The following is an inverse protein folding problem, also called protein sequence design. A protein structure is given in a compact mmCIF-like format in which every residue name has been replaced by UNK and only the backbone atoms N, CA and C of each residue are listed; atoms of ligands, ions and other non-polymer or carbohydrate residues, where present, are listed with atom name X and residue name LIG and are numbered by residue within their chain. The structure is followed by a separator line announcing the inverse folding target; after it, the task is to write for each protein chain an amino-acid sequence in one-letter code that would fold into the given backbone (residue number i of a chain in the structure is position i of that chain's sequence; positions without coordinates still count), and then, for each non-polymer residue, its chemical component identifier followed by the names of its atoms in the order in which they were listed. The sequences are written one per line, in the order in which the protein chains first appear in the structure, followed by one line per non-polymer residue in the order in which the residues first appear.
data_IF_919485659288
#
_entry.id   IF_919485659288
#
_cell.length_a   1.000
_cell.length_b   1.000
_cell.length_c   1.000
_cell.angle_alpha   90.00
_cell.angle_beta   90.00
_cell.angle_gamma   90.00
#
_symmetry.space_group_name_H-M   'P 1'
#
loop_
_entity.id
_entity.type
_entity.pdbx_description
1 polymer ?
#
# COMPACT_ATOMS: atom_id res chain seq x y z
N UNK A 1 -11.02 14.52 7.82
CA UNK A 1 -10.34 13.24 7.78
C UNK A 1 -10.08 12.22 6.77
N UNK A 2 -10.79 12.38 6.10
CA UNK A 2 -10.77 11.35 4.56
C UNK A 2 -9.15 11.38 4.01
N UNK A 3 -8.81 12.11 3.49
CA UNK A 3 -7.28 12.26 2.91
C UNK A 3 -6.53 11.51 4.28
N UNK A 4 -6.32 11.20 5.47
CA UNK A 4 -5.59 10.42 6.55
C UNK A 4 -5.81 8.99 6.50
N UNK A 5 -7.47 8.78 6.25
CA UNK A 5 -7.20 7.21 6.29
C UNK A 5 -6.89 6.95 4.81
N UNK A 6 -7.48 7.74 3.59
CA UNK A 6 -6.65 7.24 2.15
C UNK A 6 -5.03 6.98 2.28
N UNK A 7 -4.43 8.03 3.09
CA UNK A 7 -3.12 8.13 2.92
C UNK A 7 -2.97 6.74 3.83
N UNK A 8 -3.53 6.11 4.89
CA UNK A 8 -2.99 5.22 5.76
C UNK A 8 -3.04 4.01 4.78
N UNK A 9 -4.15 3.63 3.79
CA UNK A 9 -4.63 3.00 3.32
C UNK A 9 -3.87 2.50 1.86
N UNK A 10 -3.53 3.84 0.96
CA UNK A 10 -2.46 3.44 0.19
C UNK A 10 -0.78 3.16 0.51
N UNK A 11 -0.55 3.49 2.11
CA UNK A 11 0.54 3.36 2.53
C UNK A 11 0.72 1.82 3.14
N UNK A 12 -0.61 1.19 3.31
CA UNK A 12 -0.96 -0.25 3.74
C UNK A 12 -0.29 -1.18 2.52
N UNK A 13 -0.83 -0.28 0.83
CA UNK A 13 -0.56 -1.29 -0.39
C UNK A 13 0.69 -1.91 -0.27
N UNK A 14 1.95 -2.09 -0.08
CA UNK A 14 2.98 -2.51 -0.40
C UNK A 14 3.14 -4.11 0.47
N UNK A 15 2.29 -3.41 1.77
CA UNK A 15 2.44 -5.37 2.72
C UNK A 15 1.32 -5.73 2.39
N UNK A 16 0.18 -5.48 2.04
CA UNK A 16 -0.69 -6.29 1.01
C UNK A 16 -0.68 -6.74 0.17
N UNK A 17 0.31 -6.20 -1.24
CA UNK A 17 0.64 -6.62 -2.16
C UNK A 17 1.55 -7.95 -2.15
N UNK A 18 2.59 -7.84 -1.35
CA UNK A 18 3.96 -8.56 -0.66
C UNK A 18 2.58 -10.41 0.15
N UNK A 19 2.50 -9.94 0.98
CA UNK A 19 1.16 -10.68 1.37
C UNK A 19 0.10 -11.71 0.25
N UNK A 20 -0.59 -11.28 -0.72
CA UNK A 20 -0.80 -11.63 -1.46
C UNK A 20 0.09 -12.36 -2.64
N UNK A 21 1.15 -12.23 -2.81
CA UNK A 21 2.10 -12.71 -3.50
C UNK A 21 2.66 -14.17 -2.77
N UNK A 22 2.53 -13.52 -1.60
CA UNK A 22 3.25 -14.78 -0.80
C UNK A 22 1.47 -15.98 -0.32
N UNK A 23 0.98 -15.57 -0.41
CA UNK A 23 -0.72 -16.44 -0.24
C UNK A 23 -0.82 -16.68 -1.75
N UNK A 24 -0.28 -16.57 -2.99
CA UNK A 24 -0.15 -17.35 -4.29
C UNK A 24 1.38 -18.10 -4.49
N UNK A 25 2.07 -17.73 -4.22
CA UNK A 25 3.06 -18.99 -3.82
C UNK A 25 2.68 -20.13 -2.93
N UNK A 26 2.21 -19.48 -1.52
CA UNK A 26 1.90 -21.01 -0.89
C UNK A 26 0.49 -21.69 -2.03
N UNK A 27 -0.29 -20.87 -2.25
CA UNK A 27 -1.20 -22.30 -2.93
C UNK A 27 -0.64 -22.90 -3.83
N UNK A 28 0.05 -22.22 -4.57
CA UNK A 28 0.75 -22.56 -6.21
C UNK A 28 1.78 -24.22 -5.45
N UNK A 29 2.63 -23.52 -4.32
CA UNK A 29 3.62 -25.06 -3.86
C UNK A 29 2.71 -26.08 -3.10
N UNK A 30 1.79 -25.98 -2.41
CA UNK A 30 0.46 -26.62 -1.37
C UNK A 30 -0.67 -27.10 -1.76
N UNK A 31 -1.07 -26.37 -2.82
CA UNK A 31 -2.27 -26.27 -2.83
C UNK A 31 -3.39 -26.24 -2.19
N UNK A 32 -4.67 -26.60 -1.86
CA UNK A 32 -5.77 -25.90 -1.06
C UNK A 32 -5.97 -26.99 -0.01
N UNK A 33 -5.83 -28.48 -0.53
CA UNK A 33 -6.26 -29.50 0.11
C UNK A 33 -4.95 -30.18 0.93
N UNK A 34 -3.80 -29.73 0.85
CA UNK A 34 -2.34 -30.11 1.49
C UNK A 34 -2.27 -29.55 2.57
N UNK A 35 -2.69 -29.38 3.69
CA UNK A 35 -1.22 -28.56 4.65
C UNK A 35 -0.09 -29.29 4.16
N UNK A 36 0.78 -28.38 4.76
CA UNK A 36 2.58 -28.99 4.38
C UNK A 36 2.95 -29.29 5.95
N UNK A 37 3.08 -30.90 5.65
CA UNK A 37 4.02 -31.86 6.52
C UNK A 37 5.73 -30.88 6.64
N UNK A 38 5.79 -30.26 5.73
CA UNK A 38 6.88 -29.24 6.04
C UNK A 38 6.77 -28.13 7.13
N UNK A 39 5.88 -28.00 8.16
CA UNK A 39 5.65 -27.31 9.61
C UNK A 39 6.33 -28.15 10.26
N UNK A 40 6.17 -28.88 10.04
CA UNK A 40 6.99 -29.87 11.06
C UNK A 40 8.59 -30.62 11.19
N UNK A 41 9.22 -30.37 9.79
CA UNK A 41 10.68 -30.96 9.37
C UNK A 41 11.62 -29.61 9.01
N UNK A 42 12.24 -29.31 9.82
CA UNK A 42 12.93 -27.96 10.04
C UNK A 42 14.39 -28.71 9.78
N UNK A 43 14.82 -28.34 8.67
CA UNK A 43 16.37 -28.73 8.29
C UNK A 43 16.77 -27.32 7.18
N UNK A 44 15.94 -26.94 5.99
CA UNK A 44 16.08 -25.69 5.10
C UNK A 44 15.18 -26.10 4.66
N UNK A 45 14.79 -23.99 5.00
CA UNK A 45 14.14 -23.14 4.35
C UNK A 45 12.79 -22.82 4.37
N UNK A 46 12.30 -22.36 5.64
CA UNK A 46 11.21 -21.45 5.69
C UNK A 46 11.23 -20.41 4.65
N UNK A 47 12.60 -19.58 3.82
CA UNK A 47 12.26 -18.98 3.15
C UNK A 47 11.91 -19.28 1.42
N UNK A 48 11.56 -20.20 1.35
CA UNK A 48 10.96 -20.99 0.33
C UNK A 48 9.53 -20.73 0.21
N UNK A 49 8.88 -20.77 1.31
CA UNK A 49 7.57 -20.54 1.43
C UNK A 49 6.85 -18.95 0.97
N UNK A 50 7.80 -18.16 1.32
CA UNK A 50 7.61 -16.63 1.08
C UNK A 50 8.18 -15.97 0.62
N UNK A 51 8.10 -15.09 -0.21
CA UNK A 51 8.89 -14.06 -1.22
C UNK A 51 9.81 -13.57 -0.35
N UNK A 52 11.45 -13.71 -0.45
CA UNK A 52 11.94 -12.75 -0.20
C UNK A 52 12.42 -11.36 -0.86
N UNK A 53 13.19 -10.50 -0.66
CA UNK A 53 13.31 -9.32 -2.03
C UNK A 53 14.21 -9.89 -2.41
N UNK A 54 14.97 -10.98 -2.44
CA UNK A 54 15.99 -11.70 -3.55
C UNK A 54 15.35 -12.60 -4.60
N UNK A 55 14.55 -13.39 -3.81
CA UNK A 55 13.26 -14.37 -4.69
C UNK A 55 12.65 -13.40 -5.72
N UNK A 56 12.31 -12.15 -5.49
CA UNK A 56 11.39 -11.45 -6.06
C UNK A 56 12.25 -10.50 -7.51
N UNK A 57 13.72 -10.26 -7.30
CA UNK A 57 15.06 -10.02 -7.59
C UNK A 57 14.88 -11.05 -8.89
N UNK A 58 15.06 -12.12 -8.29
CA UNK A 58 16.22 -13.20 -9.12
C UNK A 58 14.67 -13.56 -10.01
N UNK A 59 13.71 -13.77 -9.65
CA UNK A 59 12.54 -14.63 -10.61
C UNK A 59 11.87 -13.24 -11.73
N UNK A 60 11.72 -12.12 -11.20
CA UNK A 60 11.10 -11.20 -12.12
C UNK A 60 12.33 -10.08 -12.88
N UNK A 61 13.67 -10.16 -12.54
CA UNK A 61 14.65 -9.70 -13.31
C UNK A 61 15.81 -10.28 -13.26
N UNK A 62 16.04 -11.23 -13.59
CA UNK A 62 16.52 -12.22 -13.35
C UNK A 62 18.41 -12.09 -13.91
N UNK A 63 18.23 -11.09 -15.02
CA UNK A 63 19.50 -10.86 -15.50
C UNK A 63 19.78 -9.53 -15.26
N UNK A 64 18.95 -9.15 -14.56
CA UNK A 64 19.46 -7.77 -13.33
C UNK A 64 20.41 -8.08 -12.39
N UNK A 65 19.62 -8.89 -11.72
CA UNK A 65 20.44 -9.70 -10.26
C UNK A 65 21.64 -10.15 -10.70
N UNK A 66 21.79 -11.21 -12.23
CA UNK A 66 23.13 -11.83 -12.33
C UNK A 66 24.08 -10.76 -12.93
N UNK A 67 23.87 -9.54 -13.67
CA UNK A 67 24.55 -7.99 -13.71
C UNK A 67 25.27 -7.77 -12.03
N UNK A 68 24.41 -7.09 -11.47
CA UNK A 68 25.22 -6.88 -9.66
C UNK A 68 25.96 -7.75 -9.40
N UNK A 69 25.83 -9.06 -9.70
CA UNK A 69 26.64 -10.03 -8.49
C UNK A 69 27.49 -9.82 -9.11
N UNK A 70 27.96 -10.16 -10.46
CA UNK A 70 29.14 -9.86 -11.19
C UNK A 70 30.01 -8.51 -11.18
N UNK A 71 29.39 -7.47 -10.98
CA UNK A 71 29.61 -5.90 -10.59
C UNK A 71 30.14 -5.75 -9.59
N UNK A 72 29.92 -6.09 -8.25
CA UNK A 72 29.83 -5.66 -6.87
C UNK A 72 31.08 -6.40 -6.42
N UNK A 73 31.80 -6.22 -5.35
CA UNK A 73 32.86 -6.40 -5.44
C UNK A 73 32.06 -7.38 -3.88
N UNK A 74 32.70 -9.10 -3.47
CA UNK A 74 32.41 -10.08 -2.87
C UNK A 74 32.21 -9.04 -1.74
N UNK A 75 32.85 -8.63 -1.03
CA UNK A 75 32.23 -7.45 0.74
C UNK A 75 31.08 -6.99 0.46
N UNK A 76 30.63 -6.16 -0.33
CA UNK A 76 29.28 -5.50 -0.99
C UNK A 76 28.55 -6.11 -0.76
N UNK A 77 28.61 -7.53 -1.71
CA UNK A 77 27.68 -8.20 -2.25
C UNK A 77 26.96 -8.97 -1.48
N UNK A 78 28.08 -8.97 -0.24
CA UNK A 78 27.47 -10.20 1.02
C UNK A 78 26.74 -9.15 1.48
N UNK A 79 26.98 -7.85 1.93
CA UNK A 79 25.63 -7.12 2.76
C UNK A 79 24.10 -7.16 2.15
N UNK A 80 24.43 -6.85 1.25
CA UNK A 80 23.63 -6.86 -0.03
C UNK A 80 22.26 -8.48 -0.11
N UNK A 81 23.23 -9.05 -0.44
CA UNK A 81 22.81 -10.84 0.00
C UNK A 81 21.65 -10.92 1.11
N UNK A 82 22.33 -10.29 2.02
CA UNK A 82 21.52 -10.36 3.58
C UNK A 82 20.45 -9.32 3.45
N UNK A 83 20.27 -8.43 3.19
CA UNK A 83 19.18 -7.79 3.03
C UNK A 83 17.88 -8.33 2.06
N UNK A 84 18.61 -9.07 0.84
CA UNK A 84 17.66 -9.78 0.04
C UNK A 84 17.31 -11.17 0.77
N UNK A 85 17.65 -11.31 1.58
CA UNK A 85 16.85 -12.25 2.27
C UNK A 85 15.62 -11.82 3.33
N UNK A 86 15.36 -10.58 3.71
CA UNK A 86 14.32 -9.93 4.40
C UNK A 86 12.75 -10.71 3.68
N UNK A 87 11.95 -11.02 3.62
CA UNK A 87 11.14 -11.53 3.91
C UNK A 87 10.25 -9.95 3.09
N UNK A 88 9.59 -9.81 1.95
CA UNK A 88 9.06 -8.78 1.24
C UNK A 88 8.07 -8.08 2.22
N UNK A 89 6.67 -9.06 2.55
CA UNK A 89 5.70 -8.65 3.67
C UNK A 89 6.46 -7.93 5.32
N UNK A 90 7.53 -8.65 5.50
CA UNK A 90 8.09 -7.50 6.55
C UNK A 90 8.55 -6.49 5.90
N UNK A 91 9.44 -6.29 5.10
CA UNK A 91 9.72 -5.03 4.55
C UNK A 91 8.63 -3.63 4.45
N UNK A 92 7.41 -4.48 3.44
CA UNK A 92 6.70 -3.72 3.67
C UNK A 92 5.87 -3.29 4.34
N UNK A 93 5.45 -4.06 5.54
CA UNK A 93 5.20 -3.65 7.03
C UNK A 93 5.78 -2.95 7.81
N UNK A 94 6.98 -3.07 7.87
CA UNK A 94 8.32 -2.03 8.41
C UNK A 94 7.78 -0.50 7.49
N UNK A 95 7.62 -0.23 6.48
CA UNK A 95 7.64 1.16 5.37
C UNK A 95 6.18 1.50 6.38
N UNK A 96 5.03 0.30 6.54
CA UNK A 96 3.86 0.90 6.80
C UNK A 96 4.20 1.66 8.68
N UNK A 97 4.39 0.29 9.21
CA UNK A 97 4.78 0.91 10.33
C UNK A 97 5.46 2.21 10.45
N UNK A 98 6.51 2.67 9.95
CA UNK A 98 7.26 3.62 10.09
C UNK A 98 6.11 5.07 9.95
N UNK A 99 5.18 4.99 8.68
CA UNK A 99 4.23 6.08 8.51
C UNK A 99 3.54 6.22 9.61
N UNK A 100 2.58 4.86 10.06
CA UNK A 100 1.83 5.11 11.16
C UNK A 100 2.02 5.37 12.87
N UNK A 101 3.96 5.27 12.69
CA UNK A 101 4.46 5.71 14.07
C UNK A 101 4.70 7.39 13.82
N UNK A 102 4.73 7.95 12.80
CA UNK A 102 4.66 9.39 12.26
C UNK A 102 3.09 9.93 12.15
N UNK A 103 2.86 9.39 11.92
CA UNK A 103 0.90 9.63 12.22
C UNK A 103 0.71 9.73 13.90
N UNK A 104 1.16 9.12 14.14
CA UNK A 104 0.72 8.61 15.92
C UNK A 104 1.69 9.73 16.81
N UNK A 105 2.74 9.66 16.31
CA UNK A 105 3.51 11.49 17.01
C UNK A 105 2.80 12.74 16.62
N UNK A 106 2.72 13.03 15.64
CA UNK A 106 1.63 13.84 15.36
C UNK A 106 0.44 13.80 15.85
N UNK A 107 -0.44 12.68 15.87
CA UNK A 107 -1.83 12.97 16.60
C UNK A 107 -1.44 13.23 18.28
N UNK A 108 -0.17 12.74 18.87
CA UNK A 108 -0.08 12.96 19.99
C UNK A 108 0.00 14.38 20.23
N UNK A 109 0.75 14.97 19.52
CA UNK A 109 1.30 16.01 19.50
C UNK A 109 0.10 17.43 18.95
N UNK A 110 -0.77 16.75 18.85
CA UNK A 110 -2.13 18.03 18.46
C UNK A 110 -1.60 18.12 16.78
N UNK A 111 -0.67 17.76 16.06
CA UNK A 111 -0.13 18.93 14.81
C UNK A 111 -1.11 18.14 13.61
N UNK A 112 -0.55 19.06 12.70
CA UNK A 112 -1.39 18.24 11.20
C UNK A 112 -0.85 16.91 10.79
N UNK A 113 -1.96 15.98 10.37
CA UNK A 113 -3.61 16.21 10.30
C UNK A 113 -4.54 16.16 11.27
N UNK A 114 -3.77 16.24 12.57
CA UNK A 114 -5.51 15.91 13.37
C UNK A 114 -4.75 17.21 14.82
N UNK A 115 -4.40 18.59 14.27
CA UNK A 115 -4.41 19.57 14.85
C UNK A 115 -5.98 19.92 15.00
N UNK A 116 -6.73 20.05 16.44
CA UNK A 116 -7.77 20.81 16.14
C UNK A 116 -8.12 22.18 15.50
N UNK A 117 -9.29 21.65 14.76
CA UNK A 117 -9.11 23.18 13.77
C UNK A 117 -9.67 24.13 14.52
N UNK A 118 -9.22 24.83 15.35
CA UNK A 118 -9.96 26.37 15.99
C UNK A 118 -9.57 27.23 14.93
N UNK A 119 -10.68 26.85 13.71
CA UNK A 119 -10.65 27.72 12.72
C UNK A 119 -11.33 27.64 11.63
N UNK A 120 -12.58 27.84 11.32
CA UNK A 120 -13.38 28.00 10.45
C UNK A 120 -12.58 28.34 9.16
N UNK A 121 -12.15 27.68 8.44
CA UNK A 121 -12.19 28.43 7.17
C UNK A 121 -13.30 29.09 6.41
N UNK A 122 -13.45 30.21 6.74
CA UNK A 122 -14.24 30.85 6.05
C UNK A 122 -13.53 30.32 4.40
N UNK A 123 -14.25 30.04 3.89
CA UNK A 123 -14.27 29.82 2.05
C UNK A 123 -15.85 30.19 2.31
N UNK A 124 -16.09 31.36 2.32
CA UNK A 124 -16.92 32.52 1.84
C UNK A 124 -16.77 32.57 0.23
N UNK A 125 -16.65 31.44 -0.45
CA UNK A 125 -16.32 31.19 -1.82
C UNK A 125 -17.42 30.46 -2.41
N UNK A 126 -18.27 30.36 -3.35
CA UNK A 126 -19.24 29.92 -4.08
C UNK A 126 -18.47 28.59 -4.67
N UNK A 127 -18.20 27.29 -4.61
CA UNK A 127 -18.75 26.05 -5.48
C UNK A 127 -20.04 26.20 -5.49
N UNK A 128 -20.76 26.76 -6.28
CA UNK A 128 -21.96 26.43 -6.93
C UNK A 128 -21.86 25.34 -7.88
N UNK A 129 -22.30 23.95 -7.51
CA UNK A 129 -22.46 23.18 -8.13
C UNK A 129 -23.12 23.46 -8.95
N UNK A 130 -22.86 23.64 -10.44
CA UNK A 130 -23.92 23.52 -11.29
C UNK A 130 -24.21 22.30 -12.52
N UNK A 131 -24.68 21.94 -11.61
CA UNK A 131 -24.83 20.42 -12.55
C UNK A 131 -26.37 20.43 -12.11
N UNK A 132 -27.52 20.42 -11.03
CA UNK A 132 -28.43 20.48 -10.90
C UNK A 132 -29.22 21.37 -9.88
N UNK A 133 -30.22 22.11 -10.48
CA UNK A 133 -31.15 22.81 -9.99
C UNK A 133 -31.80 23.96 -10.87
N UNK A 134 -32.59 23.05 -11.62
CA UNK A 134 -34.04 24.31 -11.81
C UNK A 134 -34.02 25.42 -12.91
N UNK A 135 -34.25 25.51 -14.37
CA UNK A 135 -34.94 25.89 -14.87
C UNK A 135 -36.45 25.81 -14.50
N UNK A 136 -37.31 26.43 -13.76
CA UNK A 136 -38.60 26.35 -13.48
C UNK A 136 -38.64 27.91 -13.46
N UNK A 137 -38.79 28.20 -14.90
CA UNK A 137 -39.42 29.84 -15.97
C UNK A 137 -40.56 29.26 -15.41
N UNK A 138 -41.51 30.22 -13.93
CA UNK A 138 -43.01 30.31 -14.15
C UNK A 138 -43.29 31.70 -15.26
N UNK A 139 -43.29 30.90 -16.22
CA UNK A 139 -44.21 31.45 -17.56
C UNK A 139 -45.58 31.51 -17.31
N UNK A 140 -46.51 32.90 -16.77
CA UNK A 140 -47.99 32.48 -16.69
C UNK A 140 -48.79 32.45 -18.34
N UNK A 141 -48.90 31.44 -18.69
CA UNK A 141 -49.77 31.15 -20.02
C UNK A 141 -51.21 31.70 -19.93
N UNK A 142 -51.13 32.85 -20.05
CA UNK A 142 -52.62 33.40 -20.47
C UNK A 142 -53.26 32.82 -21.98
N UNK A 143 -54.14 31.97 -21.51
CA UNK A 143 -54.93 31.16 -23.17
C UNK A 143 -56.03 32.54 -23.10
N UNK A 144 -56.09 33.02 -24.64
CA UNK A 144 -56.40 33.71 -24.90
C UNK A 144 -57.90 32.54 -26.07
N UNK A 145 -58.95 32.47 -26.10
CA UNK A 145 -59.75 31.78 -26.66
C UNK A 145 -60.17 33.01 -27.86
N UNK A 146 -59.94 32.71 -28.93
CA UNK A 146 -60.70 33.40 -30.37
C UNK A 146 -62.27 32.75 -30.73
#
# INVERSE_FOLDING_TARGET
MQGVRLFMFVVAIPALVALGHDIYLFVVNYGLDSLPDSLIANEKGAGTHFASLGFIWTEYAPESYAFVVRSVAPESWAIIDSLLTIKAFVAGLLFAGFFYFILGILRVLHLWPFAESGGRVYSSGRATDSGFKKSRSSGQLKYKRK
#
